data_IF_048243900746
#
_entry.id   IF_048243900746
#
_cell.length_a   1.000
_cell.length_b   1.000
_cell.length_c   1.000
_cell.angle_alpha   90.00
_cell.angle_beta   90.00
_cell.angle_gamma   90.00
#
_symmetry.space_group_name_H-M   'P 1'
#
loop_
_entity.id
_entity.type
_entity.pdbx_description
1 polymer ?
#
# COMPACT_ATOMS: atom_id res chain seq x y z
N UNK A 1 -9.00 -2.06 0.81
CA UNK A 1 -9.02 -3.80 1.10
C UNK A 1 -8.79 -3.65 2.70
N UNK A 2 -7.71 -3.09 2.96
CA UNK A 2 -7.37 -2.86 4.06
C UNK A 2 -7.17 -1.73 5.28
N UNK A 3 -8.44 -1.02 4.73
CA UNK A 3 -8.91 0.23 5.56
C UNK A 3 -9.96 -0.21 6.58
N UNK A 4 -11.27 -1.28 6.18
CA UNK A 4 -12.04 -1.54 7.23
C UNK A 4 -11.91 -2.28 8.37
N UNK A 5 -10.57 -3.46 7.71
CA UNK A 5 -10.13 -4.09 8.77
C UNK A 5 -9.19 -3.21 9.66
N UNK A 6 -8.15 -2.92 9.31
CA UNK A 6 -7.46 -1.86 10.10
C UNK A 6 -7.94 -0.85 11.11
N UNK A 7 -9.19 0.03 10.56
CA UNK A 7 -10.49 0.19 11.34
C UNK A 7 -10.81 -0.09 12.18
N UNK A 8 -11.64 -1.07 11.87
CA UNK A 8 -11.72 -2.26 12.66
C UNK A 8 -10.93 -2.46 13.99
N UNK A 9 -9.80 -2.66 13.42
CA UNK A 9 -8.91 -2.78 14.76
C UNK A 9 -8.35 -1.82 15.92
N UNK A 10 -8.43 -0.28 15.17
CA UNK A 10 -7.93 0.65 15.76
C UNK A 10 -9.19 1.33 16.41
N UNK A 11 -10.35 1.48 16.02
CA UNK A 11 -11.23 2.65 16.06
C UNK A 11 -11.36 2.27 18.13
N UNK A 12 -11.57 1.72 18.89
CA UNK A 12 -11.27 1.66 19.92
C UNK A 12 -10.40 2.56 20.55
N UNK A 13 -8.76 2.28 19.91
CA UNK A 13 -7.74 3.57 20.20
C UNK A 13 -8.46 5.08 20.36
N UNK A 14 -7.97 5.63 21.13
CA UNK A 14 -7.90 7.53 20.82
C UNK A 14 -7.42 8.10 21.40
N UNK A 15 -6.09 7.35 21.15
CA UNK A 15 -4.37 8.01 20.57
C UNK A 15 -4.61 8.35 19.40
N UNK A 16 -5.09 7.82 18.35
CA UNK A 16 -5.01 7.41 16.84
C UNK A 16 -5.74 7.97 16.57
N UNK A 17 -5.15 9.68 15.71
CA UNK A 17 -6.41 10.27 14.70
C UNK A 17 -6.95 9.56 13.77
N UNK A 18 -7.77 10.06 13.14
CA UNK A 18 -8.55 9.31 11.74
C UNK A 18 -7.51 9.72 10.94
N UNK A 19 -6.65 10.75 10.84
CA UNK A 19 -5.16 10.32 9.88
C UNK A 19 -4.64 9.32 10.27
N UNK A 20 -4.23 8.92 11.21
CA UNK A 20 -3.75 7.66 11.48
C UNK A 20 -4.01 6.27 11.15
N UNK A 21 -5.52 6.50 11.36
CA UNK A 21 -5.82 5.16 11.08
C UNK A 21 -5.86 5.00 9.92
N UNK A 22 -6.43 5.62 8.92
CA UNK A 22 -6.37 5.95 7.55
C UNK A 22 -4.65 5.50 6.75
N UNK A 23 -3.84 6.12 7.31
CA UNK A 23 -2.17 5.80 6.86
C UNK A 23 -2.28 4.56 7.66
N UNK A 24 -2.29 3.84 8.57
CA UNK A 24 -1.90 2.41 8.93
C UNK A 24 -3.17 1.33 8.10
N UNK A 25 -4.22 2.03 7.74
CA UNK A 25 -5.56 0.98 6.62
C UNK A 25 -4.76 0.78 5.25
N UNK A 26 -4.34 1.94 5.09
CA UNK A 26 -3.46 2.14 3.62
C UNK A 26 -2.20 1.23 3.79
N UNK A 27 -1.31 0.72 4.91
CA UNK A 27 -0.63 0.28 4.88
C UNK A 27 -0.81 -1.63 4.83
N UNK A 28 -1.45 -1.32 5.72
CA UNK A 28 -2.63 -2.67 6.01
C UNK A 28 -3.20 -3.52 4.55
N UNK A 29 -3.30 -2.45 3.66
CA UNK A 29 -3.74 -2.66 2.30
C UNK A 29 -2.82 -3.36 1.35
N UNK A 30 -1.68 -2.46 1.89
CA UNK A 30 -0.60 -2.95 0.90
C UNK A 30 0.08 -3.76 1.02
N UNK A 31 -0.21 -4.54 2.27
CA UNK A 31 1.00 -5.52 3.14
C UNK A 31 -0.01 -6.84 3.23
N UNK A 32 -1.03 -6.96 3.51
CA UNK A 32 -1.61 -8.22 4.01
C UNK A 32 -1.87 -9.00 2.57
N UNK A 33 -2.31 -8.70 2.07
CA UNK A 33 -2.60 -8.97 0.63
C UNK A 33 -1.40 -9.74 -0.21
N UNK A 34 -0.58 -9.06 -0.80
CA UNK A 34 0.77 -9.99 -0.51
C UNK A 34 1.25 -10.78 0.20
N UNK A 35 1.61 -10.53 1.51
CA UNK A 35 1.89 -11.55 2.67
C UNK A 35 0.71 -12.84 2.16
N UNK A 36 -0.50 -12.57 2.49
CA UNK A 36 -1.92 -14.26 2.06
C UNK A 36 -1.40 -14.62 0.71
N UNK A 37 -0.89 -13.72 -0.35
CA UNK A 37 -0.61 -14.66 -1.39
C UNK A 37 1.25 -15.04 -1.53
N UNK A 38 1.48 -14.63 -0.66
CA UNK A 38 2.77 -15.53 -0.81
C UNK A 38 2.61 -16.74 0.06
N UNK A 39 1.93 -17.06 0.94
CA UNK A 39 1.36 -17.55 1.61
C UNK A 39 0.21 -18.92 0.83
N UNK A 40 -0.05 -18.51 0.03
CA UNK A 40 -0.93 -19.36 -0.69
C UNK A 40 -0.36 -19.75 -1.91
N UNK A 41 0.64 -19.41 -2.46
CA UNK A 41 2.08 -19.59 -3.63
C UNK A 41 2.76 -21.03 -3.41
N UNK A 42 2.71 -21.23 -1.50
CA UNK A 42 3.27 -22.75 -1.52
C UNK A 42 2.25 -23.65 -1.40
N UNK A 43 1.03 -23.49 -1.86
CA UNK A 43 -0.22 -24.56 -1.93
C UNK A 43 -0.48 -24.54 -3.39
N UNK A 44 -0.58 -23.37 -4.32
CA UNK A 44 -1.14 -23.06 -5.63
C UNK A 44 -0.61 -21.85 -6.09
N UNK A 45 -0.47 -22.17 -7.78
CA UNK A 45 -0.21 -20.86 -8.67
C UNK A 45 -1.08 -19.81 -8.03
N UNK A 46 0.05 -18.54 -8.08
CA UNK A 46 -0.95 -17.27 -7.80
C UNK A 46 -1.51 -16.61 -9.38
N UNK A 47 -2.60 -16.23 -9.32
CA UNK A 47 -3.07 -15.38 -10.48
C UNK A 47 -4.40 -14.94 -10.20
N UNK A 48 -4.68 -13.77 -11.14
CA UNK A 48 -5.82 -12.82 -11.28
C UNK A 48 -7.21 -13.75 -9.80
N UNK A 49 -7.14 -14.92 -10.25
CA UNK A 49 -8.38 -15.35 -9.46
C UNK A 49 -8.05 -15.65 -8.11
N UNK A 50 -7.19 -16.21 -7.98
CA UNK A 50 -6.14 -16.11 -6.63
C UNK A 50 -6.06 -14.60 -5.86
N UNK A 51 -5.50 -13.46 -6.41
CA UNK A 51 -5.56 -12.56 -6.31
C UNK A 51 -6.78 -11.87 -5.73
N UNK A 52 -8.09 -11.88 -6.75
CA UNK A 52 -9.03 -11.41 -6.76
C UNK A 52 -9.98 -12.10 -4.98
N UNK A 53 -9.76 -13.72 -4.70
CA UNK A 53 -10.09 -14.60 -3.71
C UNK A 53 -9.78 -13.89 -2.39
N UNK A 54 -8.33 -13.57 -2.26
CA UNK A 54 -7.89 -12.84 -1.34
C UNK A 54 -8.19 -11.32 -1.14
N UNK A 55 -8.26 -10.78 -1.74
CA UNK A 55 -8.68 -9.35 -2.26
C UNK A 55 -10.29 -9.03 -1.51
N UNK A 56 -11.04 -9.92 -1.91
CA UNK A 56 -12.49 -9.90 -1.30
C UNK A 56 -12.83 -11.10 0.05
N UNK A 57 -12.15 -11.58 0.24
CA UNK A 57 -11.86 -12.76 1.40
C UNK A 57 -11.55 -10.90 2.82
N UNK A 58 -10.43 -10.54 2.33
CA UNK A 58 -9.83 -10.04 3.46
C UNK A 58 -10.93 -8.69 3.43
N UNK A 59 -11.38 -8.25 2.19
CA UNK A 59 -12.59 -6.92 2.20
C UNK A 59 -13.76 -7.48 2.86
N UNK A 60 -14.06 -8.61 2.77
CA UNK A 60 -15.51 -9.43 3.17
C UNK A 60 -15.72 -9.56 4.74
N UNK A 61 -14.22 -9.96 5.36
CA UNK A 61 -13.69 -10.27 6.61
C UNK A 61 -13.54 -8.70 7.21
N UNK A 62 -13.08 -7.90 6.66
CA UNK A 62 -12.90 -6.54 7.21
C UNK A 62 -14.45 -5.96 7.76
N UNK A 63 -15.38 -5.93 6.38
CA UNK A 63 -16.59 -5.55 6.70
C UNK A 63 -17.41 -5.79 7.64
N UNK A 64 -17.04 -7.14 7.41
CA UNK A 64 -18.09 -8.04 8.34
C UNK A 64 -17.79 -7.41 9.83
N UNK A 65 -16.45 -7.18 10.17
CA UNK A 65 -16.02 -7.62 11.51
C UNK A 65 -16.26 -4.86 11.44
N UNK A 66 -16.22 -4.31 10.91
CA UNK A 66 -16.71 -3.34 10.80
C UNK A 66 -18.11 -3.02 11.43
N UNK A 67 -18.96 -3.60 10.47
CA UNK A 67 -20.46 -3.49 10.34
C UNK A 67 -21.00 -4.09 12.01
N UNK A 68 -20.24 -5.38 12.37
CA UNK A 68 -20.77 -5.87 13.64
C UNK A 68 -20.23 -5.11 14.51
N UNK A 69 -19.72 -4.34 15.06
CA UNK A 69 -19.04 -3.72 15.92
C UNK A 69 -19.54 -2.41 16.34
N UNK A 70 -20.47 -1.87 15.13
CA UNK A 70 -21.16 -0.08 14.76
C UNK A 70 -19.88 0.73 14.52
N UNK A 71 -18.73 0.08 14.09
CA UNK A 71 -17.87 0.81 13.50
C UNK A 71 -17.54 2.29 12.88
N UNK A 72 -19.23 1.92 12.08
CA UNK A 72 -19.50 3.27 11.13
C UNK A 72 -20.18 4.26 11.96
N UNK A 73 -20.86 4.37 13.24
CA UNK A 73 -20.95 5.40 14.14
C UNK A 73 -19.67 6.18 14.68
N UNK A 74 -18.81 5.34 14.99
CA UNK A 74 -17.58 5.73 15.69
C UNK A 74 -16.99 6.67 14.21
N UNK A 75 -16.50 6.42 13.08
CA UNK A 75 -16.36 6.96 12.06
C UNK A 75 -16.61 8.02 11.54
N UNK A 76 -18.22 8.26 12.33
CA UNK A 76 -19.35 9.28 11.89
C UNK A 76 -18.57 10.36 13.03
N UNK A 77 -18.17 10.10 14.27
CA UNK A 77 -17.78 10.98 15.17
C UNK A 77 -16.63 11.58 14.78
N UNK A 78 -15.60 10.95 14.71
CA UNK A 78 -14.17 11.43 14.30
C UNK A 78 -14.44 12.49 12.91
N UNK A 79 -14.98 12.20 11.71
CA UNK A 79 -15.29 12.68 10.76
C UNK A 79 -15.68 14.06 11.06
N UNK A 80 -16.74 14.16 11.75
CA UNK A 80 -17.12 15.37 12.94
C UNK A 80 -16.68 16.37 13.18
N UNK A 81 -15.60 15.53 13.92
CA UNK A 81 -14.61 16.16 14.72
C UNK A 81 -13.31 16.71 13.72
N UNK A 82 -13.10 16.03 12.77
CA UNK A 82 -12.46 16.34 11.45
C UNK A 82 -12.97 18.17 11.20
N UNK A 83 -14.45 18.11 10.73
CA UNK A 83 -14.75 19.17 10.09
C UNK A 83 -14.91 20.21 10.87
N UNK A 84 -15.30 20.03 11.89
CA UNK A 84 -15.15 20.99 12.73
C UNK A 84 -13.67 21.35 13.09
N UNK A 85 -12.52 20.98 13.37
CA UNK A 85 -11.36 21.26 13.26
C UNK A 85 -10.75 22.51 12.11
N UNK A 86 -11.87 22.04 11.12
CA UNK A 86 -11.19 22.76 9.76
C UNK A 86 -12.26 24.04 10.01
N UNK A 87 -13.44 24.11 10.29
CA UNK A 87 -13.84 25.36 10.76
C UNK A 87 -13.25 25.90 11.65
N UNK A 88 -13.19 25.50 12.77
CA UNK A 88 -12.07 26.29 14.20
C UNK A 88 -10.76 26.76 13.19
N UNK A 89 -10.16 26.35 11.94
CA UNK A 89 -9.18 26.95 11.20
C UNK A 89 -9.04 28.42 11.06
N UNK A 90 -10.43 28.53 10.15
CA UNK A 90 -10.96 29.43 9.98
C UNK A 90 -10.84 30.65 10.96
N UNK A 91 -11.63 30.17 12.08
CA UNK A 91 -11.27 31.58 13.27
C UNK A 91 -9.91 31.96 13.85
N UNK A 92 -9.11 30.39 14.25
CA UNK A 92 -8.13 31.03 14.89
C UNK A 92 -6.55 31.59 13.65
N UNK A 93 -7.13 31.31 12.27
CA UNK A 93 -6.37 32.11 11.33
C UNK A 93 -6.65 33.82 11.78
N UNK A 94 -8.01 34.19 12.21
CA UNK A 94 -7.91 35.54 12.20
C UNK A 94 -7.40 36.20 13.77
N UNK A 95 -7.27 35.02 14.76
CA UNK A 95 -7.25 35.54 16.20
C UNK A 95 -5.67 34.43 16.88
N UNK A 96 -4.90 34.39 15.60
CA UNK A 96 -3.41 33.50 16.32
C UNK A 96 -3.15 32.91 17.66
N UNK A 97 -3.35 34.58 18.60
CA UNK A 97 -3.17 33.92 19.93
C UNK A 97 -3.93 32.29 20.80
N UNK A 98 -5.08 32.23 19.69
CA UNK A 98 -5.82 31.32 20.88
C UNK A 98 -5.62 29.94 20.10
N UNK A 99 -4.68 29.71 19.22
CA UNK A 99 -4.43 28.91 18.57
C UNK A 99 -3.47 27.31 19.29
N UNK A 100 -2.78 27.78 20.55
CA UNK A 100 -1.99 26.91 21.17
C UNK A 100 -2.89 25.80 22.06
N UNK A 101 -4.84 26.29 22.24
CA UNK A 101 -5.22 25.75 23.10
C UNK A 101 -6.97 24.97 22.35
N UNK A 102 -6.89 25.52 20.48
CA UNK A 102 -7.98 24.97 19.93
C UNK A 102 -7.93 23.57 19.18
N UNK A 103 -9.06 22.71 19.19
CA UNK A 103 -8.94 22.00 17.89
C UNK A 103 -8.31 21.93 16.92
N UNK A 104 -8.01 23.33 16.26
CA UNK A 104 -7.68 23.48 14.94
C UNK A 104 -5.79 22.97 14.86
N UNK A 105 -5.58 22.92 16.13
CA UNK A 105 -3.91 22.59 15.98
C UNK A 105 -3.92 21.19 15.67
N UNK A 106 -4.33 20.61 16.24
CA UNK A 106 -4.26 18.54 15.75
C UNK A 106 -4.86 18.57 14.32
N UNK A 107 -5.97 19.89 13.78
CA UNK A 107 -5.90 19.77 12.30
C UNK A 107 -4.98 20.18 11.61
N UNK A 108 -4.28 21.17 11.61
CA UNK A 108 -3.41 21.73 11.59
C UNK A 108 -2.01 20.78 11.21
N UNK A 109 -2.05 20.06 12.17
CA UNK A 109 -0.68 18.98 12.59
C UNK A 109 -1.05 17.95 11.31
N UNK A 110 -2.02 17.22 11.35
CA UNK A 110 -2.51 16.54 10.17
C UNK A 110 -2.15 16.83 8.66
N UNK A 111 -2.35 17.91 8.83
CA UNK A 111 -2.73 18.62 7.10
C UNK A 111 -1.21 18.52 6.94
N UNK A 112 -0.58 19.35 8.18
CA UNK A 112 0.99 19.11 7.69
C UNK A 112 1.66 17.55 7.17
N UNK A 113 1.50 16.45 8.30
CA UNK A 113 1.90 15.78 7.80
C UNK A 113 1.41 15.07 6.35
N UNK A 114 -0.26 15.09 6.46
CA UNK A 114 -0.08 14.59 4.96
C UNK A 114 0.44 15.19 4.26
N UNK A 115 0.55 16.51 3.83
CA UNK A 115 1.41 17.03 2.78
C UNK A 115 2.76 16.78 2.59
N UNK A 116 3.18 16.90 3.72
CA UNK A 116 4.73 15.95 3.83
C UNK A 116 4.92 14.89 3.40
N UNK A 117 3.59 13.68 3.44
CA UNK A 117 3.56 12.36 2.58
C UNK A 117 3.15 12.68 1.24
N UNK A 118 2.43 13.72 0.92
CA UNK A 118 2.60 13.83 -0.53
C UNK A 118 3.79 14.65 -0.94
N UNK A 119 4.59 15.69 -0.20
CA UNK A 119 5.18 16.27 -0.78
C UNK A 119 6.51 14.69 -1.22
N UNK A 120 6.92 13.80 -0.20
CA UNK A 120 7.77 13.12 -0.60
C UNK A 120 7.48 12.17 -1.59
N UNK A 121 6.16 11.68 -1.59
CA UNK A 121 5.77 10.99 -2.99
C UNK A 121 6.09 11.95 -4.17
N UNK A 122 5.57 12.92 -4.81
CA UNK A 122 5.69 13.64 -5.38
C UNK A 122 6.71 14.00 -5.67
N UNK A 123 8.02 14.11 -5.14
CA UNK A 123 9.05 14.72 -5.45
C UNK A 123 10.41 13.44 -5.88
N UNK A 124 9.72 11.97 -5.36
CA UNK A 124 10.23 10.77 -5.51
C UNK A 124 9.86 10.25 -7.03
N UNK A 125 8.39 10.58 -7.31
CA UNK A 125 7.73 10.06 -8.20
C UNK A 125 8.37 10.78 -9.59
N UNK A 126 8.98 11.62 -9.53
CA UNK A 126 9.69 12.52 -10.60
C UNK A 126 10.21 11.93 -11.60
N UNK A 127 10.91 10.63 -11.31
CA UNK A 127 11.96 9.97 -11.84
C UNK A 127 11.12 8.83 -12.72
N UNK A 128 9.62 8.68 -12.62
CA UNK A 128 8.84 7.60 -13.35
C UNK A 128 9.32 7.37 -14.78
N UNK A 129 9.94 6.28 -15.00
CA UNK A 129 10.24 5.94 -16.34
C UNK A 129 10.31 3.89 -16.69
N UNK A 130 9.50 3.35 -17.55
CA UNK A 130 9.88 2.43 -18.07
C UNK A 130 11.33 1.71 -18.13
N UNK A 131 12.12 2.44 -18.29
CA UNK A 131 13.87 2.22 -17.91
C UNK A 131 14.21 2.78 -16.61
N UNK A 132 14.85 2.16 -15.98
CA UNK A 132 15.61 2.14 -14.38
C UNK A 132 17.23 2.30 -15.22
N UNK A 133 17.32 3.60 -14.10
CA UNK A 133 19.15 3.79 -14.65
C UNK A 133 19.93 3.14 -13.64
N UNK A 134 19.70 1.79 -12.94
CA UNK A 134 20.56 0.84 -12.26
C UNK A 134 20.08 -0.52 -12.59
N UNK A 135 20.73 -1.11 -12.36
CA UNK A 135 20.48 -2.87 -13.11
C UNK A 135 19.98 -3.39 -11.93
N UNK A 136 19.93 -3.09 -10.56
CA UNK A 136 19.62 -4.19 -9.76
C UNK A 136 18.04 -3.82 -9.59
N UNK A 137 17.67 -3.25 -10.22
CA UNK A 137 15.72 -3.09 -10.24
C UNK A 137 15.18 -3.88 -11.19
N UNK A 138 15.72 -4.34 -11.93
CA UNK A 138 15.65 -5.39 -13.04
C UNK A 138 15.48 -6.79 -12.56
N UNK A 139 16.57 -7.18 -11.56
CA UNK A 139 16.79 -8.47 -10.73
C UNK A 139 15.08 -8.87 -9.95
N UNK A 140 15.23 -7.54 -8.97
CA UNK A 140 13.78 -7.37 -8.01
C UNK A 140 12.42 -7.51 -9.22
N UNK A 141 12.57 -7.14 -10.09
CA UNK A 141 11.02 -7.29 -11.05
C UNK A 141 10.70 -8.40 -11.51
N UNK A 142 12.21 -9.58 -11.34
CA UNK A 142 12.02 -10.69 -12.30
C UNK A 142 11.01 -11.58 -11.38
N UNK A 143 11.49 -11.20 -10.49
CA UNK A 143 10.50 -12.76 -9.83
C UNK A 143 8.77 -12.15 -9.81
N UNK A 144 8.64 -10.75 -9.62
CA UNK A 144 6.74 -10.68 -10.14
C UNK A 144 6.56 -10.86 -11.31
N UNK A 145 7.54 -10.67 -12.58
CA UNK A 145 7.75 -11.34 -13.75
C UNK A 145 6.91 -13.06 -13.86
N UNK A 146 7.58 -13.79 -13.31
CA UNK A 146 7.48 -15.39 -12.52
C UNK A 146 6.11 -15.33 -12.16
N UNK A 147 5.96 -14.54 -10.93
CA UNK A 147 4.29 -14.63 -10.56
C UNK A 147 3.57 -14.32 -12.14
N UNK A 148 3.47 -13.36 -12.73
CA UNK A 148 2.35 -13.29 -13.51
C UNK A 148 2.60 -14.09 -14.59
N UNK A 149 3.56 -14.76 -15.30
CA UNK A 149 3.94 -15.53 -16.65
C UNK A 149 3.48 -17.06 -15.58
N UNK A 150 3.99 -17.82 -15.06
CA UNK A 150 4.11 -18.53 -14.85
C UNK A 150 3.46 -19.18 -12.83
N UNK A 151 2.66 -18.22 -12.80
CA UNK A 151 2.32 -17.95 -11.42
C UNK A 151 3.16 -18.49 -10.12
N UNK A 152 4.17 -18.67 -10.20
CA UNK A 152 5.17 -19.31 -9.09
C UNK A 152 6.57 -18.82 -9.43
N UNK A 153 7.12 -18.27 -8.16
CA UNK A 153 8.50 -18.29 -7.82
C UNK A 153 9.20 -19.50 -8.15
N UNK A 154 9.65 -19.88 -9.02
CA UNK A 154 10.47 -21.44 -8.87
C UNK A 154 12.13 -21.32 -7.76
N UNK A 155 12.51 -22.44 -7.01
CA UNK A 155 13.25 -22.24 -5.95
C UNK A 155 14.82 -21.77 -6.28
N UNK A 156 14.84 -22.62 -7.72
CA UNK A 156 16.09 -22.73 -8.56
C UNK A 156 15.84 -22.09 -9.51
N UNK A 157 16.66 -21.11 -10.15
CA UNK A 157 16.85 -20.08 -11.20
C UNK A 157 18.19 -20.72 -11.85
N UNK A 158 17.41 -21.69 -13.44
CA UNK A 158 18.77 -21.88 -14.28
C UNK A 158 18.68 -20.84 -14.96
N UNK A 159 18.92 -19.23 -15.16
CA UNK A 159 18.93 -18.29 -15.97
C UNK A 159 19.96 -17.67 -15.42
N UNK A 160 20.51 -17.86 -14.28
CA UNK A 160 22.22 -17.60 -13.77
C UNK A 160 22.78 -18.21 -13.39
N UNK A 161 23.66 -17.82 -13.16
CA UNK A 161 24.96 -18.29 -13.00
C UNK A 161 25.82 -19.72 -13.01
N UNK A 162 25.66 -19.58 -14.58
CA UNK A 162 25.89 -20.89 -15.53
C UNK A 162 27.34 -21.34 -15.15
N UNK A 163 28.19 -22.28 -15.00
CA UNK A 163 27.34 -23.38 -15.27
C UNK A 163 26.50 -23.85 -13.74
N UNK A 164 26.93 -23.48 -12.46
CA UNK A 164 26.25 -23.62 -11.42
C UNK A 164 24.61 -23.42 -11.08
N UNK A 165 23.63 -23.84 -12.13
CA UNK A 165 22.47 -23.48 -12.56
C UNK A 165 21.39 -23.97 -11.40
N UNK A 166 21.79 -24.98 -10.74
CA UNK A 166 21.10 -25.57 -9.49
C UNK A 166 21.50 -25.31 -8.16
N UNK A 167 22.14 -24.36 -7.88
CA UNK A 167 22.59 -23.39 -6.96
C UNK A 167 22.41 -22.11 -6.46
N UNK A 168 21.58 -21.32 -7.88
CA UNK A 168 21.27 -20.33 -7.84
C UNK A 168 19.79 -20.17 -7.79
N UNK A 169 19.44 -19.31 -6.38
CA UNK A 169 18.08 -18.79 -6.10
C UNK A 169 17.51 -17.94 -6.21
N UNK A 170 16.10 -17.39 -6.51
CA UNK A 170 15.74 -16.01 -6.01
C UNK A 170 16.28 -15.35 -4.39
N UNK A 171 17.15 -14.86 -4.24
CA UNK A 171 17.21 -14.35 -2.72
C UNK A 171 16.22 -12.61 -2.67
N UNK A 172 14.89 -12.95 -3.00
CA UNK A 172 14.45 -11.46 -2.99
C UNK A 172 13.90 -12.01 -2.36
N UNK A 173 12.96 -10.58 -1.31
CA UNK A 173 12.00 -10.42 -0.43
C UNK A 173 10.79 -11.15 -1.22
N UNK A 174 10.00 -11.65 -0.43
CA UNK A 174 8.84 -12.09 -1.47
C UNK A 174 7.63 -10.79 -1.03
N UNK A 175 7.59 -9.86 -0.33
CA UNK A 175 6.56 -8.92 -0.19
C UNK A 175 6.35 -8.21 -1.68
N UNK A 176 7.47 -7.90 -2.20
CA UNK A 176 7.46 -7.06 -3.13
C UNK A 176 7.20 -7.41 -4.35
N UNK A 177 7.37 -8.71 -5.00
CA UNK A 177 7.73 -9.57 -6.12
C UNK A 177 5.15 -9.48 -5.86
N UNK A 178 4.74 -10.07 -4.88
CA UNK A 178 3.73 -10.48 -4.77
C UNK A 178 2.76 -9.06 -4.90
N UNK A 179 3.18 -7.82 -4.25
CA UNK A 179 2.68 -6.39 -4.48
C UNK A 179 2.81 -5.99 -5.70
N UNK A 180 3.81 -6.14 -6.79
CA UNK A 180 4.21 -5.64 -8.12
C UNK A 180 3.22 -6.54 -8.97
N UNK A 181 2.92 -7.72 -8.84
CA UNK A 181 1.78 -8.63 -9.43
C UNK A 181 0.57 -8.14 -9.11
N UNK A 182 0.36 -8.33 -7.89
CA UNK A 182 -1.28 -7.67 -7.98
C UNK A 182 -1.27 -6.46 -7.85
N UNK A 183 -0.57 -5.21 -8.35
CA UNK A 183 -1.24 -3.97 -9.44
C UNK A 183 -0.45 -4.12 -10.80
N UNK A 184 0.33 -5.38 -11.55
CA UNK A 184 0.26 -5.50 -12.85
C UNK A 184 -1.38 -6.10 -12.81
N UNK A 185 -1.85 -7.71 -12.20
CA UNK A 185 -2.92 -7.55 -12.69
C UNK A 185 -4.05 -7.00 -12.53
N UNK A 186 -4.69 -6.19 -11.50
CA UNK A 186 -5.34 -5.15 -11.39
C UNK A 186 -5.71 -4.31 -12.67
N UNK A 187 -4.30 -3.48 -12.84
CA UNK A 187 -4.56 -2.90 -14.03
C UNK A 187 -4.93 -3.39 -15.13
N UNK A 188 -4.26 -4.83 -15.67
CA UNK A 188 -4.33 -5.26 -16.64
C UNK A 188 -5.99 -5.77 -17.16
N UNK A 189 -6.66 -6.43 -15.66
CA UNK A 189 -7.39 -6.73 -15.81
C UNK A 189 -8.84 -5.81 -16.11
N UNK A 190 -8.43 -4.66 -15.27
CA UNK A 190 -9.30 -3.46 -15.51
C UNK A 190 -9.63 -2.63 -16.62
N UNK A 191 -7.74 -2.49 -17.47
CA UNK A 191 -8.17 -1.94 -18.28
C UNK A 191 -8.30 -2.68 -19.72
N UNK A 192 -8.72 -4.02 -19.29
CA UNK A 192 -8.81 -5.21 -20.39
C UNK A 192 -7.49 -5.49 -21.46
N UNK A 193 -6.22 -4.80 -20.88
CA UNK A 193 -4.87 -5.36 -21.87
C UNK A 193 -4.52 -6.70 -21.80
N UNK A 194 -4.24 -7.27 -22.67
CA UNK A 194 -4.19 -8.85 -22.79
C UNK A 194 -2.11 -8.89 -22.98
N UNK A 195 -1.70 -10.13 -22.62
CA UNK A 195 -0.47 -10.42 -22.52
C UNK A 195 0.28 -9.71 -21.41
N UNK A 196 1.32 -10.32 -21.29
CA UNK A 196 2.36 -9.92 -20.60
C UNK A 196 3.14 -8.67 -21.34
N UNK A 197 3.40 -7.38 -20.57
CA UNK A 197 4.54 -6.53 -20.80
C UNK A 197 5.84 -6.17 -20.19
N UNK A 198 6.56 -6.23 -20.28
CA UNK A 198 7.69 -5.71 -19.48
C UNK A 198 7.81 -4.49 -19.14
N UNK A 199 7.88 -4.09 -20.19
CA UNK A 199 7.81 -1.97 -19.83
C UNK A 199 6.45 -1.71 -19.16
N UNK A 200 5.44 -2.36 -19.14
CA UNK A 200 4.00 -2.13 -18.44
C UNK A 200 5.10 -2.58 -16.24
N UNK A 201 5.21 -3.58 -16.80
CA UNK A 201 5.73 -4.52 -15.04
C UNK A 201 6.74 -3.29 -14.72
N UNK A 202 7.63 -2.67 -15.30
CA UNK A 202 8.41 -1.73 -15.14
C UNK A 202 8.13 -0.30 -14.62
N UNK A 203 6.91 -0.11 -15.23
CA UNK A 203 6.36 1.36 -15.06
C UNK A 203 5.47 1.53 -13.59
N UNK A 204 5.12 -0.70 -13.36
CA UNK A 204 4.13 -0.66 -12.35
C UNK A 204 5.08 -0.45 -10.86
N UNK A 205 6.28 -0.61 -11.12
CA UNK A 205 7.43 -1.42 -10.22
C UNK A 205 7.80 0.50 -9.67
N UNK A 206 8.17 0.94 -10.67
CA UNK A 206 8.37 2.73 -10.06
C UNK A 206 7.36 3.21 -9.12
N UNK A 207 5.86 2.79 -9.37
CA UNK A 207 4.93 3.11 -7.68
C UNK A 207 5.80 3.12 -6.37
N UNK A 208 5.97 1.62 -6.41
CA UNK A 208 6.67 1.09 -4.74
C UNK A 208 7.68 2.23 -4.27
N UNK A 209 8.65 2.51 -4.52
CA UNK A 209 9.88 3.06 -4.12
C UNK A 209 9.03 4.84 -3.29
N UNK A 210 8.35 5.38 -4.23
CA UNK A 210 7.76 6.78 -3.55
C UNK A 210 6.70 6.66 -3.16
N UNK A 211 5.60 5.58 -2.64
CA UNK A 211 4.86 4.73 -1.84
C UNK A 211 5.81 4.62 -0.87
N UNK A 212 6.70 3.51 -1.13
CA UNK A 212 7.82 3.05 0.62
C UNK A 212 8.42 4.58 1.09
N UNK A 213 8.72 5.71 0.44
CA UNK A 213 9.28 7.09 0.50
C UNK A 213 8.19 7.67 1.72
N UNK A 214 7.16 7.65 1.23
CA UNK A 214 6.06 8.55 1.93
C UNK A 214 5.34 7.92 3.11
N UNK A 215 5.42 6.44 3.06
CA UNK A 215 5.44 5.81 4.24
C UNK A 215 6.13 5.69 5.58
N UNK A 216 7.50 6.15 5.02
CA UNK A 216 8.41 6.42 5.76
C UNK A 216 8.22 7.58 6.53
N UNK A 217 7.76 8.89 5.99
CA UNK A 217 7.75 9.81 6.50
C UNK A 217 6.59 9.95 7.64
N UNK A 218 5.62 9.49 7.43
CA UNK A 218 4.73 8.59 8.35
C UNK A 218 5.07 8.01 9.73
N UNK A 219 6.23 7.34 9.29
CA UNK A 219 6.56 6.89 10.77
C UNK A 219 7.57 7.30 11.35
N UNK A 220 8.20 8.21 11.16
CA UNK A 220 9.07 9.39 11.65
C UNK A 220 8.18 10.32 12.99
N UNK A 221 7.05 10.41 11.80
CA UNK A 221 6.64 11.43 12.54
C UNK A 221 5.81 10.89 14.35
#
# INVERSE_FOLDING_TARGET
MGFPLAYWLLHKNRELGLLDKTVLGFIAGLGLPPILLFLLSFAMPVGPISIAAVSLVLLAAGMGMFLKDNCLASLKAELGESVAGLGALKLSLRNPGELANSPALGTIVSLAVFALILITFLTRFQTYSPIFSEIDPYYYIYSAQMLITDGSIPVHDATAWYPFTEMSSHRVRPLVPHLEAIWYFLYTNVMGVSGYNNYLLSIISCFYPPIAGMLITYTFY
#
